data_IF_018776712966
#
_entry.id   IF_018776712966
#
_cell.length_a   1.000
_cell.length_b   1.000
_cell.length_c   1.000
_cell.angle_alpha   90.00
_cell.angle_beta   90.00
_cell.angle_gamma   90.00
#
_symmetry.space_group_name_H-M   'P 1'
#
loop_
_entity.id
_entity.type
_entity.pdbx_description
1 polymer ?
#
# COMPACT_ATOMS: atom_id res chain seq x y z
N UNK A 1 -10.00 -17.05 -7.42
CA UNK A 1 -10.21 -15.14 -6.70
C UNK A 1 -9.80 -15.64 -5.77
N UNK A 2 -8.27 -14.83 -5.45
CA UNK A 2 -7.67 -15.04 -4.39
C UNK A 2 -7.80 -13.80 -3.38
N UNK A 3 -8.24 -14.84 -2.12
CA UNK A 3 -8.49 -13.66 -1.09
C UNK A 3 -7.17 -12.99 -0.83
N UNK A 4 -7.66 -11.50 -0.27
CA UNK A 4 -6.81 -10.60 0.63
C UNK A 4 -6.60 -11.40 2.08
N UNK A 5 -6.22 -12.04 2.27
CA UNK A 5 -6.01 -12.94 3.47
C UNK A 5 -5.47 -12.06 4.51
N UNK A 6 -5.73 -12.38 5.79
CA UNK A 6 -5.82 -11.62 6.82
C UNK A 6 -5.21 -10.51 7.45
N UNK A 7 -5.90 -9.59 8.06
CA UNK A 7 -5.81 -8.24 8.95
C UNK A 7 -4.82 -8.60 10.05
N UNK A 8 -3.66 -8.49 10.07
CA UNK A 8 -2.77 -8.51 11.44
C UNK A 8 -2.96 -7.05 11.89
N UNK A 9 -3.78 -6.94 13.15
CA UNK A 9 -3.97 -6.07 13.97
C UNK A 9 -3.22 -6.62 14.86
N UNK A 10 -1.74 -6.00 14.89
CA UNK A 10 -1.36 -6.47 16.53
C UNK A 10 -0.53 -5.01 16.47
N UNK A 11 -1.06 -4.51 18.14
CA UNK A 11 -1.02 -2.86 18.26
C UNK A 11 0.34 -2.28 18.51
N UNK A 12 0.61 -1.32 18.09
CA UNK A 12 1.50 -0.91 17.74
C UNK A 12 3.01 -0.88 16.69
N UNK A 13 2.17 -1.81 15.68
CA UNK A 13 2.67 -2.09 14.28
C UNK A 13 1.38 -1.25 13.35
N UNK A 14 2.42 -0.68 12.34
CA UNK A 14 1.74 -0.53 11.21
C UNK A 14 0.67 -1.37 10.78
N UNK A 15 -0.25 -1.23 10.04
CA UNK A 15 -1.35 -1.92 9.49
C UNK A 15 -0.80 -2.51 8.06
N UNK A 16 -0.62 -3.59 7.80
CA UNK A 16 0.29 -3.56 6.48
C UNK A 16 -1.12 -5.01 6.00
N UNK A 17 -1.18 -3.85 4.88
CA UNK A 17 -2.06 -4.10 3.55
C UNK A 17 -1.71 -5.03 2.13
N UNK A 18 -1.76 -6.24 1.81
CA UNK A 18 -1.16 -6.76 0.47
C UNK A 18 -1.61 -8.14 0.68
N UNK A 19 -1.63 -8.90 -0.80
CA UNK A 19 -1.43 -10.22 -0.81
C UNK A 19 0.21 -10.97 -0.25
N UNK A 20 -0.11 -11.97 0.21
CA UNK A 20 0.91 -12.78 0.67
C UNK A 20 1.92 -12.70 -0.51
N UNK A 21 3.17 -12.67 -0.13
CA UNK A 21 4.37 -12.18 -1.24
C UNK A 21 5.90 -12.33 -0.66
N UNK A 22 7.05 -12.40 -1.60
CA UNK A 22 7.88 -12.38 -0.60
C UNK A 22 7.70 -10.82 -0.24
N UNK A 23 7.53 -10.10 -1.27
CA UNK A 23 8.20 -8.52 -0.79
C UNK A 23 6.94 -8.15 0.66
N UNK A 24 5.68 -8.60 1.11
CA UNK A 24 4.69 -8.20 2.06
C UNK A 24 5.68 -8.90 3.38
N UNK A 25 6.22 -10.29 2.95
CA UNK A 25 6.99 -11.48 4.40
C UNK A 25 8.58 -10.47 4.29
N UNK A 26 8.75 -9.73 3.70
CA UNK A 26 9.91 -8.98 3.81
C UNK A 26 9.40 -7.45 4.51
N UNK A 27 8.89 -7.17 4.28
CA UNK A 27 7.97 -6.02 5.22
C UNK A 27 7.58 -6.11 6.24
N UNK A 28 7.18 -7.48 6.24
CA UNK A 28 6.14 -8.00 7.66
C UNK A 28 7.93 -8.36 8.75
N UNK A 29 8.24 -9.21 7.99
CA UNK A 29 9.67 -9.80 8.75
C UNK A 29 10.38 -8.48 9.05
N UNK A 30 10.81 -7.29 8.76
CA UNK A 30 11.72 -6.12 9.06
C UNK A 30 11.28 -5.55 10.28
N UNK A 31 9.68 -5.43 10.59
CA UNK A 31 9.04 -5.05 11.56
C UNK A 31 9.01 -3.60 11.94
N UNK A 32 8.35 -2.68 12.59
CA UNK A 32 8.57 -1.66 13.53
C UNK A 32 9.69 -2.34 14.21
N UNK A 33 10.97 -1.16 14.81
CA UNK A 33 11.49 -1.25 15.65
C UNK A 33 10.71 -1.08 17.16
N UNK A 34 11.16 -1.71 18.39
CA UNK A 34 10.66 -1.96 19.43
C UNK A 34 10.17 -0.23 19.88
N UNK A 35 10.57 0.40 19.49
CA UNK A 35 10.07 1.83 20.06
C UNK A 35 9.36 3.14 19.09
N UNK A 36 8.14 2.33 18.10
CA UNK A 36 7.85 3.01 17.17
C UNK A 36 5.98 2.95 17.54
N UNK A 37 5.69 4.73 17.63
CA UNK A 37 4.24 4.75 17.85
C UNK A 37 3.83 4.62 16.40
N UNK A 38 3.96 3.34 15.96
CA UNK A 38 3.59 3.29 14.77
C UNK A 38 2.26 2.75 13.77
N UNK A 39 1.13 2.87 15.31
CA UNK A 39 -0.24 2.73 15.84
C UNK A 39 -1.38 3.33 14.93
N UNK A 40 -0.26 4.69 14.28
CA UNK A 40 -1.33 5.57 13.05
C UNK A 40 -0.89 5.74 11.66
N UNK A 41 0.10 4.23 11.40
CA UNK A 41 0.37 4.39 10.44
C UNK A 41 -0.18 3.35 9.22
N UNK A 42 -0.44 3.64 8.13
CA UNK A 42 -0.78 2.42 7.22
C UNK A 42 0.77 2.19 6.31
N UNK A 43 0.82 0.35 5.84
CA UNK A 43 1.19 0.04 4.59
C UNK A 43 0.73 -0.64 3.79
N UNK A 44 0.34 -0.23 2.90
CA UNK A 44 -0.10 -0.93 1.81
C UNK A 44 0.81 -1.84 0.50
N UNK A 45 1.11 -2.82 0.21
CA UNK A 45 1.62 -3.73 -0.79
C UNK A 45 0.86 -4.04 -1.91
N UNK A 46 1.40 -3.15 -3.04
CA UNK A 46 1.18 -3.75 -4.50
C UNK A 46 1.64 -4.79 -4.88
N UNK A 47 2.15 -6.37 -5.29
CA UNK A 47 2.74 -6.80 -5.27
C UNK A 47 3.23 -7.06 -7.09
N UNK A 48 3.61 -8.20 -7.32
CA UNK A 48 3.86 -7.88 -8.99
C UNK A 48 2.98 -9.22 -9.46
N UNK A 49 2.49 -9.59 -8.52
CA UNK A 49 1.29 -10.82 -9.62
C UNK A 49 -0.18 -9.90 -9.56
N UNK A 50 -0.68 -9.23 -8.75
CA UNK A 50 -1.29 -8.24 -8.73
C UNK A 50 -1.01 -7.17 -10.11
N UNK A 51 0.02 -6.26 -10.23
CA UNK A 51 0.48 -5.46 -11.06
C UNK A 51 0.08 -6.18 -12.23
N UNK A 52 0.98 -7.85 -12.67
CA UNK A 52 0.65 -8.35 -13.58
C UNK A 52 -0.69 -8.79 -14.13
N UNK A 53 -1.68 -8.79 -13.62
CA UNK A 53 -3.27 -9.72 -13.29
C UNK A 53 -4.16 -8.09 -13.52
N UNK A 54 -3.38 -7.17 -13.18
CA UNK A 54 -4.15 -5.24 -13.63
C UNK A 54 -4.19 -5.42 -14.92
N UNK A 55 -2.87 -5.53 -15.57
CA UNK A 55 -2.27 -4.84 -16.49
C UNK A 55 -1.53 -5.66 -17.57
N UNK A 56 -2.40 -6.82 -17.77
CA UNK A 56 -2.23 -7.92 -18.33
C UNK A 56 -2.34 -7.48 -19.84
N UNK A 57 -2.17 -7.70 -21.09
CA UNK A 57 -2.52 -7.72 -22.19
C UNK A 57 -3.78 -8.33 -22.27
N UNK A 58 -4.80 -7.32 -22.64
CA UNK A 58 -5.82 -8.11 -22.85
C UNK A 58 -5.88 -9.03 -23.70
N UNK A 59 -5.82 -10.42 -23.01
CA UNK A 59 -6.39 -12.12 -24.26
C UNK A 59 -7.93 -11.28 -24.23
N UNK A 60 -8.56 -11.69 -25.70
CA UNK A 60 -10.17 -11.60 -26.52
C UNK A 60 -10.65 -12.78 -25.06
N UNK A 61 -11.59 -11.98 -24.99
CA UNK A 61 -12.76 -12.76 -23.83
C UNK A 61 -12.35 -12.55 -22.35
N UNK A 62 -10.93 -12.19 -22.14
CA UNK A 62 -10.73 -11.68 -20.24
C UNK A 62 -11.62 -10.23 -19.74
N UNK A 63 -12.28 -10.09 -19.52
CA UNK A 63 -12.75 -8.83 -18.66
C UNK A 63 -12.77 -7.98 -17.81
N UNK A 64 -12.37 -6.67 -18.37
CA UNK A 64 -11.95 -5.56 -18.08
C UNK A 64 -12.60 -5.53 -16.40
N UNK A 65 -14.11 -6.47 -15.63
CA UNK A 65 -14.55 -6.06 -14.88
C UNK A 65 -14.45 -6.86 -13.55
N UNK A 66 -13.15 -7.48 -13.07
CA UNK A 66 -12.90 -8.07 -12.00
C UNK A 66 -11.47 -7.02 -11.82
N UNK A 67 -10.85 -6.54 -12.74
CA UNK A 67 -10.09 -5.63 -12.56
C UNK A 67 -10.47 -4.61 -11.73
N UNK A 68 -11.29 -4.08 -12.10
CA UNK A 68 -12.03 -2.87 -11.21
C UNK A 68 -12.45 -3.12 -10.35
N UNK A 69 -13.14 -4.15 -10.19
CA UNK A 69 -13.79 -4.56 -8.61
C UNK A 69 -13.10 -4.94 -8.14
N UNK A 70 -11.44 -4.67 -8.22
CA UNK A 70 -10.30 -5.47 -6.94
C UNK A 70 -9.68 -3.65 -6.93
N UNK A 71 -9.91 -3.14 -7.80
CA UNK A 71 -9.24 -1.75 -7.65
C UNK A 71 -10.12 -0.95 -6.56
N UNK A 72 -11.33 -0.69 -6.53
CA UNK A 72 -12.55 -0.41 -6.25
C UNK A 72 -12.44 -1.11 -4.65
N UNK A 73 -12.17 -2.38 -4.51
CA UNK A 73 -12.36 -3.01 -3.17
C UNK A 73 -11.22 -2.71 -2.33
N UNK A 74 -10.05 -2.85 -3.08
CA UNK A 74 -8.78 -2.54 -2.67
C UNK A 74 -8.47 -0.79 -2.03
N UNK A 75 -8.68 0.32 -2.95
CA UNK A 75 -9.39 1.70 -2.37
C UNK A 75 -9.94 1.59 -1.14
N UNK A 76 -11.61 0.61 -1.08
CA UNK A 76 -12.37 1.02 -0.21
C UNK A 76 -11.98 1.05 1.48
N UNK A 77 -11.33 -0.73 1.55
CA UNK A 77 -10.88 -1.47 2.19
C UNK A 77 -9.24 -0.11 3.04
N UNK A 78 -8.65 0.34 1.86
CA UNK A 78 -7.52 1.20 2.42
C UNK A 78 -7.87 2.38 3.12
N UNK A 79 -8.97 2.85 2.63
CA UNK A 79 -9.90 4.22 3.24
C UNK A 79 -10.93 3.67 4.71
N UNK A 80 -11.39 2.63 4.16
CA UNK A 80 -12.36 2.49 5.70
C UNK A 80 -11.28 1.87 6.77
N UNK A 81 -9.82 1.12 6.56
CA UNK A 81 -8.55 1.16 7.57
C UNK A 81 -8.55 2.62 7.87
N UNK A 82 -7.69 3.88 7.21
CA UNK A 82 -7.18 4.75 7.04
C UNK A 82 -8.48 5.51 8.36
N UNK A 83 -9.18 5.53 8.10
CA UNK A 83 -10.54 6.29 8.98
C UNK A 83 -10.71 5.50 10.24
N UNK A 84 -10.40 4.06 10.61
CA UNK A 84 -10.76 3.68 11.54
C UNK A 84 -9.56 3.30 12.42
N UNK A 85 -8.31 3.34 12.21
CA UNK A 85 -7.53 3.92 13.27
C UNK A 85 -7.11 5.12 13.44
N UNK A 86 -7.57 6.33 12.35
CA UNK A 86 -7.26 7.76 12.40
C UNK A 86 -5.94 8.15 11.47
N UNK A 87 -5.76 7.51 10.58
CA UNK A 87 -4.15 7.10 10.04
C UNK A 87 -3.64 8.18 9.77
N UNK A 88 -2.48 8.95 10.28
CA UNK A 88 -1.84 9.76 9.70
C UNK A 88 -1.08 9.95 8.60
N UNK A 89 -0.58 9.09 8.45
CA UNK A 89 0.00 8.41 7.09
C UNK A 89 -0.08 6.94 6.23
N UNK A 90 0.28 7.18 5.09
CA UNK A 90 -0.03 5.68 4.13
C UNK A 90 0.89 5.37 3.29
N UNK A 91 1.80 4.78 2.91
CA UNK A 91 2.73 4.45 2.42
C UNK A 91 2.40 3.33 1.56
N UNK A 92 2.11 3.70 0.21
CA UNK A 92 1.79 2.23 -0.83
C UNK A 92 3.29 1.76 -1.57
N UNK A 93 3.55 0.51 -1.30
CA UNK A 93 4.73 0.32 -1.85
C UNK A 93 4.38 -0.68 -3.20
N UNK A 94 4.67 -0.66 -4.41
CA UNK A 94 4.80 -0.90 -5.59
C UNK A 94 5.94 -2.02 -6.17
N UNK A 95 5.25 -3.42 -6.24
CA UNK A 95 6.88 -4.24 -6.85
C UNK A 95 6.11 -4.18 -8.26
N UNK A 96 7.53 -3.76 -8.74
CA UNK A 96 7.76 -3.47 -10.54
C UNK A 96 8.43 -4.16 -10.88
N UNK A 97 9.58 -5.28 -9.98
CA UNK A 97 10.21 -5.91 -10.09
C UNK A 97 9.48 -7.44 -11.22
N UNK A 98 10.64 -7.34 -12.53
CA UNK A 98 10.41 -8.41 -13.69
C UNK A 98 9.05 -8.21 -14.45
N UNK A 99 8.57 -7.08 -14.33
CA UNK A 99 7.46 -6.37 -14.86
C UNK A 99 7.62 -5.31 -16.78
N UNK A 100 6.82 -5.44 -17.56
CA UNK A 100 7.33 -5.18 -18.80
C UNK A 100 7.27 -3.23 -18.69
N UNK A 101 7.90 -2.33 -19.58
CA UNK A 101 7.69 -1.55 -19.29
C UNK A 101 6.90 -0.48 -19.02
N UNK A 102 6.16 -0.95 -19.94
CA UNK A 102 4.30 -0.52 -20.29
C UNK A 102 3.72 -0.49 -19.03
N UNK A 103 3.78 -2.42 -18.58
CA UNK A 103 3.31 -2.44 -17.50
C UNK A 103 4.07 -1.07 -15.90
N UNK A 104 4.71 -1.34 -16.20
CA UNK A 104 5.27 0.13 -14.71
C UNK A 104 4.95 1.41 -14.73
N UNK A 105 4.68 1.64 -16.36
CA UNK A 105 4.10 3.11 -16.13
C UNK A 105 2.89 3.08 -16.31
N UNK A 106 1.88 2.12 -16.16
CA UNK A 106 0.63 2.26 -16.39
C UNK A 106 0.32 1.62 -14.96
N UNK A 107 0.87 1.14 -13.60
CA UNK A 107 1.45 0.83 -12.73
C UNK A 107 1.41 2.17 -11.99
N UNK A 108 2.04 2.80 -11.86
CA UNK A 108 2.88 3.86 -11.51
C UNK A 108 1.98 5.07 -11.66
N UNK A 109 0.96 5.14 -12.77
CA UNK A 109 0.02 6.15 -12.96
C UNK A 109 -0.97 5.62 -12.57
N UNK A 110 -1.33 4.21 -12.18
CA UNK A 110 -2.75 3.64 -11.20
C UNK A 110 -2.45 3.74 -9.81
N UNK A 111 -0.73 3.47 -9.05
CA UNK A 111 -1.03 3.96 -7.50
C UNK A 111 -0.99 4.88 -7.26
N UNK A 112 -0.66 6.50 -8.03
CA UNK A 112 -0.56 7.35 -7.83
C UNK A 112 -2.11 7.88 -7.87
N UNK A 113 -2.57 7.54 -8.68
CA UNK A 113 -3.98 8.34 -8.96
C UNK A 113 -4.93 7.82 -7.45
N UNK A 114 -4.42 6.76 -7.06
CA UNK A 114 -5.31 5.35 -6.11
C UNK A 114 -4.84 6.36 -4.47
N UNK A 115 -3.32 6.71 -4.55
CA UNK A 115 -2.82 7.13 -3.54
C UNK A 115 -3.45 8.81 -3.13
N UNK A 116 -3.51 9.66 -4.48
CA UNK A 116 -4.48 10.63 -3.96
C UNK A 116 -5.99 10.44 -3.54
N UNK A 117 -6.66 9.42 -4.31
CA UNK A 117 -8.28 9.16 -4.26
C UNK A 117 -8.28 8.94 -3.00
N UNK A 118 -7.47 8.00 -2.31
CA UNK A 118 -7.44 7.46 -0.57
C UNK A 118 -7.50 8.81 0.06
N UNK A 119 -6.43 9.49 -0.48
CA UNK A 119 -6.09 11.45 0.63
C UNK A 119 -7.69 11.88 0.51
N UNK A 120 -7.97 11.94 -0.91
CA UNK A 120 -9.19 13.06 -1.11
C UNK A 120 -10.49 12.13 -0.34
N UNK A 121 -11.07 10.62 -0.22
CA UNK A 121 -11.91 10.21 0.12
C UNK A 121 -11.60 10.04 1.91
N UNK A 122 -10.41 9.69 2.56
CA UNK A 122 -10.55 10.11 3.95
C UNK A 122 -10.58 11.65 4.08
N UNK A 123 -9.79 12.68 3.55
CA UNK A 123 -10.35 14.18 3.93
C UNK A 123 -12.18 14.37 3.93
N UNK A 124 -13.03 13.83 2.85
CA UNK A 124 -14.55 14.28 3.07
C UNK A 124 -15.22 13.94 3.91
N UNK A 125 -14.62 12.45 4.41
CA UNK A 125 -15.03 11.44 5.78
C UNK A 125 -14.19 11.96 7.16
N UNK A 126 -13.95 12.92 7.26
CA UNK A 126 -13.26 13.97 8.69
C UNK A 126 -11.92 13.44 8.66
N UNK A 127 -11.53 12.45 8.05
CA UNK A 127 -9.90 12.51 8.16
C UNK A 127 -9.12 13.50 7.46
N UNK A 128 -9.09 14.38 7.99
CA UNK A 128 -8.25 15.36 7.51
C UNK A 128 -6.37 15.30 8.03
N UNK A 129 -5.19 15.71 6.82
CA UNK A 129 -4.22 15.62 7.36
C UNK A 129 -3.64 13.90 6.89
N UNK A 130 -3.96 12.95 6.60
CA UNK A 130 -3.40 12.09 5.88
C UNK A 130 -1.83 11.98 4.36
N UNK A 131 -1.05 12.21 5.32
CA UNK A 131 0.14 12.05 4.63
C UNK A 131 0.35 10.78 3.94
N UNK A 132 0.39 10.88 2.38
CA UNK A 132 0.45 9.93 1.15
C UNK A 132 1.77 9.79 0.63
N UNK A 133 2.54 8.53 0.75
CA UNK A 133 3.95 8.09 0.18
C UNK A 133 3.81 7.33 -0.74
N UNK A 134 4.46 6.88 -1.97
CA UNK A 134 4.05 5.85 -2.94
C UNK A 134 6.12 5.82 -3.06
N UNK A 135 5.95 4.63 -2.96
CA UNK A 135 7.70 3.45 -3.29
C UNK A 135 7.10 2.92 -4.50
N UNK A 136 8.75 2.38 -4.90
CA UNK A 136 8.55 1.68 -6.03
C UNK A 136 9.42 0.65 -5.83
N UNK A 137 9.53 -0.80 -5.99
CA UNK A 137 10.42 -1.66 -6.01
C UNK A 137 10.56 -2.46 -7.21
N UNK A 138 12.20 -1.56 -8.10
CA UNK A 138 12.65 -1.72 -9.30
C UNK A 138 13.50 -2.84 -9.22
N UNK A 139 14.14 -3.46 -8.48
CA UNK A 139 15.07 -4.61 -8.33
C UNK A 139 15.01 -5.21 -6.98
N UNK A 140 15.67 -6.90 -7.05
CA UNK A 140 15.75 -7.53 -6.33
C UNK A 140 16.54 -7.27 -4.98
N UNK A 141 17.57 -6.73 -5.23
CA UNK A 141 18.45 -5.59 -3.88
C UNK A 141 17.42 -5.22 -3.68
N UNK A 142 16.53 -4.02 -3.99
CA UNK A 142 15.93 -3.00 -3.90
C UNK A 142 14.72 -3.39 -2.98
N UNK A 143 14.18 -4.47 -2.74
CA UNK A 143 13.03 -5.12 -2.22
C UNK A 143 13.47 -5.20 -0.73
N UNK A 144 14.81 -6.14 -0.49
CA UNK A 144 15.10 -5.70 0.97
C UNK A 144 15.59 -4.34 1.76
N UNK A 145 16.02 -3.65 0.44
CA UNK A 145 16.51 -1.98 1.28
C UNK A 145 15.12 -1.32 1.60
N UNK A 146 13.87 -1.69 0.21
CA UNK A 146 12.84 -1.09 0.98
C UNK A 146 12.17 -1.26 1.97
N UNK A 147 11.95 -2.69 2.12
CA UNK A 147 11.42 -3.07 3.62
C UNK A 147 12.16 -3.00 4.16
N UNK A 148 13.65 -2.59 4.78
CA UNK A 148 14.01 -1.34 5.65
C UNK A 148 14.22 -0.11 5.78
N UNK A 149 13.46 0.60 4.61
CA UNK A 149 13.20 1.57 4.81
C UNK A 149 11.62 1.95 5.28
N UNK A 150 10.85 0.74 4.85
CA UNK A 150 9.53 0.77 5.11
C UNK A 150 9.22 0.84 6.65
N UNK A 151 10.28 -0.24 7.33
CA UNK A 151 10.57 -0.36 8.81
C UNK A 151 10.66 0.88 9.47
N UNK A 152 12.22 1.70 9.37
CA UNK A 152 12.13 2.85 9.49
C UNK A 152 11.32 3.85 9.24
N UNK A 153 10.56 4.10 8.72
CA UNK A 153 9.91 5.09 7.91
C UNK A 153 8.34 4.59 8.93
N UNK A 154 7.58 3.86 9.56
CA UNK A 154 6.66 3.34 10.22
C UNK A 154 7.29 3.62 11.64
N UNK A 155 8.42 3.50 11.73
CA UNK A 155 9.56 3.65 13.16
C UNK A 155 9.23 4.96 13.43
N UNK A 156 9.33 6.12 12.47
CA UNK A 156 9.77 7.92 12.66
C UNK A 156 8.09 7.82 12.77
N UNK A 157 7.83 9.07 14.38
CA UNK A 157 6.78 10.12 14.37
C UNK A 157 6.06 10.48 13.43
N UNK A 158 4.84 10.58 13.57
CA UNK A 158 4.20 11.32 12.61
C UNK A 158 4.56 13.07 12.80
N UNK A 159 4.93 14.09 12.11
CA UNK A 159 5.06 15.37 12.25
C UNK A 159 3.84 15.46 13.19
N UNK A 160 4.07 16.65 14.38
CA UNK A 160 2.72 16.93 14.98
C UNK A 160 1.70 17.63 14.57
N UNK A 161 0.86 17.40 14.44
CA UNK A 161 -0.50 18.37 13.79
C UNK A 161 -0.12 19.65 13.92
N UNK A 162 0.14 20.79 13.08
CA UNK A 162 0.03 22.11 13.95
C UNK A 162 -1.01 22.64 14.55
N UNK A 163 -0.93 23.15 15.85
CA UNK A 163 -1.94 22.96 16.79
C UNK A 163 -3.05 23.85 16.53
N UNK A 164 -4.13 23.66 16.46
CA UNK A 164 -5.45 24.27 16.08
C UNK A 164 -5.82 24.96 17.58
#
# INVERSE_FOLDING_TARGET
>A
MGAIDDLQVRGRAPMVFGRPSELFDAITAAGPGPQADAAMSIVAVVDRDLVRSLFAAATPGHTRRPQRAWQQLFRERLTAAAIGIAAQRLLIVCDVRRISAEQRRRAADWVRRLAHRIGYECSINGLHGLATVVAFVETDAGADEVARTVARWAATPAPAAPGL
#
